data_IF_256826396798
#
_entry.id   IF_256826396798
#
_cell.length_a   1.000
_cell.length_b   1.000
_cell.length_c   1.000
_cell.angle_alpha   90.00
_cell.angle_beta   90.00
_cell.angle_gamma   90.00
#
_symmetry.space_group_name_H-M   'P 1'
#
loop_
_entity.id
_entity.type
_entity.pdbx_description
1 polymer ?
#
# COMPACT_ATOMS: atom_id res chain seq x y z
N UNK A 1 -16.87 10.76 -0.56
CA UNK A 1 -16.92 9.38 -1.24
C UNK A 1 -18.02 8.73 -0.62
N UNK A 2 -18.96 7.81 -1.46
CA UNK A 2 -20.11 7.34 -1.08
C UNK A 2 -19.47 5.60 -0.32
N UNK A 3 -20.40 5.06 0.81
CA UNK A 3 -20.53 4.12 1.76
C UNK A 3 -20.13 3.00 0.89
N UNK A 4 -20.75 2.50 -0.44
CA UNK A 4 -20.25 1.35 -0.52
C UNK A 4 -19.30 1.01 -1.67
N UNK A 5 -18.52 2.54 -2.29
CA UNK A 5 -17.01 2.73 -2.42
C UNK A 5 -16.16 2.57 -1.61
N UNK A 6 -16.48 2.92 -0.17
CA UNK A 6 -15.62 3.14 0.60
C UNK A 6 -15.01 1.05 1.46
N UNK A 7 -16.91 0.57 1.18
CA UNK A 7 -16.37 -0.58 1.57
C UNK A 7 -15.65 -1.79 0.37
N UNK A 8 -15.81 -1.55 -0.54
CA UNK A 8 -14.99 -1.76 -1.77
C UNK A 8 -13.80 -1.96 -1.10
N UNK A 9 -13.10 -0.77 -0.66
CA UNK A 9 -11.81 -0.65 -0.69
C UNK A 9 -11.31 -1.74 0.69
N UNK A 10 -12.18 -1.72 1.97
CA UNK A 10 -11.63 -2.44 2.91
C UNK A 10 -12.00 -3.69 2.46
N UNK A 11 -13.05 -3.93 1.81
CA UNK A 11 -13.12 -5.14 1.20
C UNK A 11 -11.52 -6.08 0.88
N UNK A 12 -10.71 -5.09 -0.10
CA UNK A 12 -9.67 -5.94 -0.50
C UNK A 12 -8.28 -5.43 0.14
N UNK A 13 -8.73 -5.28 1.60
CA UNK A 13 -7.74 -4.81 2.42
C UNK A 13 -7.09 -3.88 2.99
N UNK A 14 -7.73 -2.84 2.00
CA UNK A 14 -7.20 -1.61 2.23
C UNK A 14 -7.87 -0.80 3.82
N UNK A 15 -7.25 0.15 4.54
CA UNK A 15 -7.97 1.28 5.34
C UNK A 15 -7.82 2.33 5.08
N UNK A 16 -8.88 3.26 5.86
CA UNK A 16 -8.85 4.38 5.42
C UNK A 16 -8.22 5.42 5.82
N UNK A 17 -6.98 6.04 5.63
CA UNK A 17 -6.41 6.64 6.21
C UNK A 17 -6.72 8.24 5.40
N UNK A 18 -7.12 9.16 6.34
CA UNK A 18 -7.29 10.65 6.35
C UNK A 18 -8.45 11.07 5.33
N UNK A 19 -8.37 11.92 4.53
CA UNK A 19 -9.56 12.28 3.25
C UNK A 19 -9.03 12.06 2.31
N UNK A 20 -9.37 11.06 1.69
CA UNK A 20 -9.76 10.33 0.39
C UNK A 20 -8.65 9.86 0.25
N UNK A 21 -8.10 8.95 1.21
CA UNK A 21 -6.43 7.99 1.46
C UNK A 21 -6.94 6.88 1.67
N UNK A 22 -6.27 5.82 0.88
CA UNK A 22 -6.34 4.55 1.45
C UNK A 22 -4.83 3.89 2.08
N UNK A 23 -4.71 2.76 2.59
CA UNK A 23 -3.47 2.50 2.87
C UNK A 23 -3.49 0.39 2.86
N UNK A 24 -2.63 0.20 2.49
CA UNK A 24 -2.55 -1.72 2.90
C UNK A 24 -1.08 -1.45 3.41
N UNK A 25 -1.34 -2.48 4.06
CA UNK A 25 -0.20 -3.40 4.80
C UNK A 25 0.21 -4.64 5.08
N UNK A 26 1.39 -5.43 4.81
CA UNK A 26 1.47 -6.84 4.79
C UNK A 26 2.88 -6.73 5.26
N UNK A 27 2.51 -7.79 6.58
CA UNK A 27 3.82 -8.21 7.48
C UNK A 27 3.91 -9.59 7.09
N UNK A 28 5.30 -9.85 6.71
CA UNK A 28 5.99 -10.62 6.45
C UNK A 28 7.46 -11.15 7.94
N UNK A 29 7.46 -12.48 8.48
CA UNK A 29 7.69 -12.83 9.46
C UNK A 29 9.05 -14.03 8.84
N UNK A 30 10.33 -13.22 8.80
CA UNK A 30 11.42 -14.20 8.11
C UNK A 30 12.07 -15.02 9.30
N UNK A 31 12.21 -16.12 9.39
CA UNK A 31 12.87 -16.98 10.82
C UNK A 31 14.58 -16.58 10.73
N UNK A 32 15.40 -16.85 11.66
CA UNK A 32 16.52 -16.73 11.69
C UNK A 32 16.79 -18.23 10.92
N UNK A 33 17.64 -18.04 10.18
CA UNK A 33 18.74 -18.98 9.21
C UNK A 33 20.15 -18.81 9.13
N UNK A 34 20.81 -20.02 9.29
CA UNK A 34 22.71 -20.26 8.57
C UNK A 34 22.25 -19.95 7.29
N UNK A 35 23.28 -18.96 6.28
CA UNK A 35 22.91 -19.53 4.49
C UNK A 35 24.13 -20.27 4.40
N UNK A 36 24.73 -20.79 3.38
CA UNK A 36 25.68 -21.21 2.44
C UNK A 36 26.33 -21.62 2.95
N UNK A 37 27.14 -19.94 3.39
CA UNK A 37 28.81 -19.36 4.06
C UNK A 37 28.51 -19.59 5.10
N UNK A 38 27.82 -20.39 5.80
CA UNK A 38 27.68 -20.29 7.72
C UNK A 38 27.55 -18.88 8.15
N UNK A 39 27.33 -18.18 7.63
CA UNK A 39 26.54 -16.90 8.30
C UNK A 39 25.31 -16.88 9.02
N UNK A 40 25.29 -16.35 9.86
CA UNK A 40 23.97 -16.52 10.99
C UNK A 40 23.35 -15.24 10.49
N UNK A 41 21.84 -15.05 9.85
CA UNK A 41 21.28 -14.13 9.88
C UNK A 41 20.04 -14.30 10.63
N UNK A 42 19.46 -12.93 11.26
CA UNK A 42 18.85 -13.44 12.73
C UNK A 42 16.94 -13.46 12.20
N UNK A 43 16.40 -13.87 13.07
CA UNK A 43 14.78 -13.46 12.66
C UNK A 43 14.78 -12.29 12.39
N UNK A 44 13.55 -11.67 11.62
CA UNK A 44 13.16 -10.46 11.47
C UNK A 44 11.75 -10.00 10.97
N UNK A 45 11.31 -9.17 11.13
CA UNK A 45 9.96 -8.55 10.48
C UNK A 45 9.84 -7.78 9.69
N UNK A 46 9.37 -7.57 8.48
CA UNK A 46 9.33 -6.76 7.74
C UNK A 46 7.60 -6.44 7.55
N UNK A 47 7.38 -5.22 7.34
CA UNK A 47 5.89 -4.67 7.01
C UNK A 47 6.18 -3.86 6.05
N UNK A 48 5.12 -4.60 4.92
CA UNK A 48 5.13 -3.66 3.63
C UNK A 48 4.18 -2.73 3.40
N UNK A 49 3.82 -1.46 3.43
CA UNK A 49 2.81 -0.74 3.23
C UNK A 49 2.48 -0.01 1.83
N UNK A 50 1.09 -0.03 1.36
CA UNK A 50 1.15 1.25 -0.11
C UNK A 50 -0.24 1.33 0.58
N UNK A 51 0.26 3.16 0.07
CA UNK A 51 -0.44 4.19 0.36
C UNK A 51 -1.39 4.76 -1.05
N UNK A 52 -2.49 5.27 -1.27
CA UNK A 52 -3.45 5.87 -2.76
C UNK A 52 -4.25 6.61 -2.16
N UNK A 53 -3.78 8.07 -2.64
CA UNK A 53 -4.54 9.14 -2.36
C UNK A 53 -4.56 10.14 -3.36
N UNK A 54 -5.76 10.52 -3.30
CA UNK A 54 -6.92 11.03 -4.36
C UNK A 54 -6.81 12.25 -4.20
N UNK A 55 -6.02 13.16 -5.05
CA UNK A 55 -6.01 14.40 -5.19
C UNK A 55 -6.88 15.22 -5.88
N UNK A 56 -8.21 15.38 -5.54
CA UNK A 56 -9.77 16.09 -6.42
C UNK A 56 -9.48 17.31 -7.04
N UNK A 57 -8.28 17.98 -6.72
CA UNK A 57 -8.02 19.41 -7.30
C UNK A 57 -7.30 19.09 -8.67
N UNK A 58 -6.56 18.17 -8.61
CA UNK A 58 -5.55 17.78 -9.48
C UNK A 58 -6.46 16.89 -10.68
N UNK A 59 -7.72 16.20 -10.19
CA UNK A 59 -8.07 14.91 -11.02
C UNK A 59 -6.84 13.79 -10.82
N UNK A 60 -6.51 13.54 -9.90
CA UNK A 60 -5.11 12.89 -9.64
C UNK A 60 -4.69 11.66 -9.12
N UNK A 61 -3.97 10.74 -8.55
CA UNK A 61 -3.93 10.11 -7.14
C UNK A 61 -2.24 9.73 -7.71
N UNK A 62 -1.93 9.50 -6.14
CA UNK A 62 -0.62 9.15 -5.62
C UNK A 62 -0.31 7.85 -5.29
N UNK A 63 0.68 7.00 -5.94
CA UNK A 63 1.18 5.76 -4.92
C UNK A 63 2.31 5.88 -4.36
N UNK A 64 2.06 5.91 -3.57
CA UNK A 64 3.43 5.73 -2.53
C UNK A 64 2.98 4.31 -1.90
N UNK A 65 4.97 3.88 -0.82
CA UNK A 65 4.77 2.49 -0.69
C UNK A 65 6.37 3.22 0.76
N UNK A 66 6.04 2.00 1.49
CA UNK A 66 7.65 1.87 2.79
C UNK A 66 7.63 0.69 3.14
N UNK A 67 8.46 0.49 3.83
CA UNK A 67 9.06 -0.83 4.73
C UNK A 67 9.87 -0.29 5.48
N UNK A 68 8.93 -1.44 6.66
CA UNK A 68 9.48 -1.06 8.22
C UNK A 68 10.21 -2.36 8.13
N UNK A 69 11.61 -2.41 8.48
CA UNK A 69 12.45 -3.36 8.58
C UNK A 69 12.92 -3.33 9.86
N UNK A 70 12.47 -4.26 10.59
CA UNK A 70 13.13 -4.70 12.17
C UNK A 70 12.92 -3.01 12.57
N UNK A 71 12.09 -2.08 12.81
CA UNK A 71 11.95 -1.05 13.30
C UNK A 71 12.01 0.22 12.35
N UNK A 72 13.00 -0.19 11.61
CA UNK A 72 13.33 0.78 10.51
C UNK A 72 12.67 1.31 9.44
N UNK A 73 12.30 2.66 9.37
CA UNK A 73 11.18 3.13 7.98
C UNK A 73 11.98 3.45 6.92
N UNK A 74 11.73 2.77 5.70
CA UNK A 74 12.50 3.05 4.70
C UNK A 74 11.08 3.47 3.51
N UNK A 75 11.41 4.50 3.37
CA UNK A 75 10.04 5.37 1.88
C UNK A 75 10.88 4.14 0.39
N UNK A 76 9.68 3.72 0.08
CA UNK A 76 10.33 3.37 -1.03
C UNK A 76 9.94 4.17 -2.43
N UNK A 77 10.69 4.72 -2.98
CA UNK A 77 10.43 5.37 -4.40
C UNK A 77 9.23 5.32 -5.28
N UNK A 78 8.43 5.82 -5.64
CA UNK A 78 7.15 5.91 -6.57
C UNK A 78 7.42 5.10 -7.28
N UNK A 79 8.11 5.22 -8.29
CA UNK A 79 8.37 4.34 -9.31
C UNK A 79 8.78 2.65 -9.00
N UNK A 80 8.85 2.38 -7.91
CA UNK A 80 9.07 0.92 -7.09
C UNK A 80 7.59 0.78 -6.65
N UNK A 81 6.51 1.33 -6.66
CA UNK A 81 4.88 1.29 -6.45
C UNK A 81 4.58 0.16 -7.36
N UNK A 82 3.89 -0.77 -6.90
CA UNK A 82 3.34 -1.70 -7.70
C UNK A 82 1.90 -1.97 -7.27
N UNK A 83 0.64 -1.52 -8.71
CA UNK A 83 -0.86 -1.64 -8.00
C UNK A 83 -1.01 -2.56 -9.43
N UNK A 84 -1.69 -3.48 -8.25
CA UNK A 84 -2.60 -4.57 -8.79
C UNK A 84 -3.55 -4.49 -10.38
N UNK A 85 -4.03 -4.80 -11.04
CA UNK A 85 -4.88 -4.97 -11.95
C UNK A 85 -6.50 -4.46 -11.10
N UNK A 86 -6.55 -5.47 -9.83
CA UNK A 86 -7.88 -5.52 -9.24
C UNK A 86 -7.60 -3.86 -8.80
N UNK A 87 -6.70 -3.52 -7.97
CA UNK A 87 -6.41 -2.12 -7.38
C UNK A 87 -6.66 -1.00 -8.52
N UNK A 88 -6.37 -1.03 -9.60
CA UNK A 88 -6.42 -0.39 -10.43
C UNK A 88 -7.74 -0.07 -11.05
N UNK A 89 -8.81 -1.01 -11.51
CA UNK A 89 -9.75 -1.06 -11.61
C UNK A 89 -10.24 -0.17 -10.38
N UNK A 90 -10.52 -0.45 -8.99
CA UNK A 90 -10.75 0.27 -7.91
C UNK A 90 -10.66 1.51 -7.57
N UNK A 91 -9.32 1.70 -8.25
CA UNK A 91 -8.92 3.49 -8.37
C UNK A 91 -9.80 4.35 -9.31
N UNK A 92 -9.78 3.59 -10.56
CA UNK A 92 -10.75 4.16 -11.99
C UNK A 92 -12.37 4.33 -11.27
N UNK A 93 -12.92 3.29 -10.37
CA UNK A 93 -14.35 3.35 -10.02
C UNK A 93 -14.18 4.45 -9.05
N UNK A 94 -12.97 4.70 -8.55
CA UNK A 94 -12.98 5.83 -7.51
C UNK A 94 -12.93 7.32 -8.32
N UNK A 95 -12.11 7.33 -9.37
CA UNK A 95 -12.31 8.32 -9.77
C UNK A 95 -13.21 8.84 -10.48
N UNK A 96 -14.16 7.99 -10.95
CA UNK A 96 -15.00 8.40 -11.43
C UNK A 96 -16.58 8.71 -10.88
N UNK A 97 -16.62 8.39 -9.68
CA UNK A 97 -17.45 8.55 -8.61
C UNK A 97 -16.99 9.93 -8.32
N UNK A 98 -15.91 10.07 -7.92
CA UNK A 98 -15.79 11.62 -7.83
C UNK A 98 -15.48 12.57 -8.97
N UNK A 99 -16.01 12.21 -9.73
CA UNK A 99 -16.78 13.31 -10.98
C UNK A 99 -15.38 13.59 -12.20
N UNK A 100 -14.24 12.71 -11.96
CA UNK A 100 -12.95 12.86 -12.69
C UNK A 100 -13.64 12.46 -14.17
N UNK A 101 -12.70 13.16 -15.33
CA UNK A 101 -13.06 13.03 -16.24
C UNK A 101 -11.49 12.23 -16.99
#
# INVERSE_FOLDING_TARGET
MNKELIQLWLDKGFEIYGVNAFYKKVTKYYPAYIDDKGIQHQEREVTMFQTIQFDAERQAFKVFGGVIDNGVYIQTKIENAVVSSETLRLICKTAKELGWK
#
